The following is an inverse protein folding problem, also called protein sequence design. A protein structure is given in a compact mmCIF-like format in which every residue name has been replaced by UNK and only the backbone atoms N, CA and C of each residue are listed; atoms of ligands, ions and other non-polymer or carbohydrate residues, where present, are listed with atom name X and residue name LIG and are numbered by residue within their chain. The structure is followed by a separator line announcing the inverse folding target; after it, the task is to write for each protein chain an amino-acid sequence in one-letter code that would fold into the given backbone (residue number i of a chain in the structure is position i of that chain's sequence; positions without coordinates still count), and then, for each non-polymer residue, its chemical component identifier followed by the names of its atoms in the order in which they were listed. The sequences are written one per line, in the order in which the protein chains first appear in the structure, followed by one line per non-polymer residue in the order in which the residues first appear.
data_IF_428367662619
#
_entry.id   IF_428367662619
#
_cell.length_a   1.000
_cell.length_b   1.000
_cell.length_c   1.000
_cell.angle_alpha   90.00
_cell.angle_beta   90.00
_cell.angle_gamma   90.00
#
_symmetry.space_group_name_H-M   'P 1'
#
loop_
_entity.id
_entity.type
_entity.pdbx_description
1 polymer ?
#
# COMPACT_ATOMS: atom_id res chain seq x y z
N UNK A 1 2.08 -3.23 -4.86
CA UNK A 1 0.34 -3.44 -4.01
C UNK A 1 0.38 -1.62 -3.50
N UNK A 2 -0.98 -1.41 -2.94
CA UNK A 2 -1.19 0.19 -1.99
C UNK A 2 -1.73 -0.79 -0.60
N UNK A 3 -1.07 -0.48 0.32
CA UNK A 3 -1.76 -0.25 1.75
C UNK A 3 -2.34 1.05 2.46
N UNK A 4 -3.28 0.75 3.24
CA UNK A 4 -3.38 1.92 3.80
C UNK A 4 -4.43 0.65 5.15
N UNK A 5 -3.94 1.19 6.51
CA UNK A 5 -4.43 0.10 7.37
C UNK A 5 -5.45 1.01 7.94
N UNK A 6 -6.44 0.45 9.12
CA UNK A 6 -6.87 1.33 10.20
C UNK A 6 -6.74 1.08 11.35
N UNK A 7 -6.29 1.83 12.28
CA UNK A 7 -5.86 1.84 13.63
C UNK A 7 -6.69 0.62 14.41
N UNK A 8 -5.80 0.10 15.27
CA UNK A 8 -6.83 -0.86 16.15
C UNK A 8 -6.28 -2.53 15.52
N UNK A 9 -5.95 -2.65 14.56
CA UNK A 9 -5.52 -3.86 13.19
C UNK A 9 -4.16 -4.22 13.41
N UNK A 10 -3.92 -5.55 13.59
CA UNK A 10 -2.92 -6.03 13.09
C UNK A 10 -2.12 -5.71 11.84
N UNK A 11 -1.86 -4.51 11.62
CA UNK A 11 -0.54 -3.84 10.26
C UNK A 11 0.15 -4.21 10.21
N UNK A 12 1.23 -5.47 11.46
CA UNK A 12 2.09 -6.23 11.35
C UNK A 12 1.72 -7.36 10.45
N UNK A 13 1.09 -8.15 11.29
CA UNK A 13 1.20 -9.41 10.77
C UNK A 13 0.05 -9.19 8.98
N UNK A 14 -0.77 -8.63 8.95
CA UNK A 14 -1.39 -7.77 7.35
C UNK A 14 -0.15 -7.56 6.83
N UNK A 15 1.16 -7.00 6.82
CA UNK A 15 2.24 -6.49 6.57
C UNK A 15 2.99 -7.78 5.67
N UNK A 16 3.16 -8.49 6.95
CA UNK A 16 3.98 -10.03 7.03
C UNK A 16 3.20 -10.78 6.05
N UNK A 17 1.79 -11.15 5.74
CA UNK A 17 1.15 -11.70 4.86
C UNK A 17 1.62 -11.57 3.63
N UNK A 18 1.58 -10.21 3.57
CA UNK A 18 1.53 -9.82 1.67
C UNK A 18 3.30 -9.68 1.16
N UNK A 19 4.15 -9.78 2.36
CA UNK A 19 5.27 -9.43 1.97
C UNK A 19 5.92 -10.61 0.91
N UNK A 20 5.79 -11.85 0.74
CA UNK A 20 5.96 -13.14 0.04
C UNK A 20 5.26 -12.89 -1.91
N UNK A 21 4.35 -11.79 -1.88
CA UNK A 21 3.11 -11.91 -2.76
C UNK A 21 3.39 -10.60 -3.41
N UNK A 22 3.80 -9.36 -2.80
CA UNK A 22 4.12 -8.06 -3.64
C UNK A 22 5.59 -7.51 -3.41
N UNK A 23 5.98 -7.82 -4.89
CA UNK A 23 6.89 -6.88 -5.24
C UNK A 23 7.57 -5.80 -4.59
N UNK A 24 6.96 -4.80 -4.32
CA UNK A 24 6.79 -3.56 -4.27
C UNK A 24 5.50 -3.17 -3.41
N UNK A 25 5.83 -2.21 -2.32
CA UNK A 25 4.75 -1.29 -2.04
C UNK A 25 4.47 -0.27 -1.33
N UNK A 26 3.41 0.48 -1.72
CA UNK A 26 3.19 1.61 -1.37
C UNK A 26 1.72 1.73 -0.50
N UNK A 27 2.30 2.99 0.88
CA UNK A 27 2.15 2.83 1.69
C UNK A 27 1.26 4.45 1.76
N UNK A 28 -0.22 4.40 2.38
CA UNK A 28 -1.05 5.40 1.95
C UNK A 28 -1.97 5.35 3.73
N UNK A 29 -2.34 6.72 3.47
CA UNK A 29 -3.41 6.93 4.51
C UNK A 29 -4.63 7.12 3.78
N UNK A 30 -6.19 6.50 4.14
CA UNK A 30 -7.15 6.82 4.21
C UNK A 30 -7.84 7.67 4.56
N UNK A 31 -8.73 8.63 4.50
CA UNK A 31 -9.53 9.43 4.77
C UNK A 31 -10.28 9.39 6.59
N UNK A 32 -10.36 8.37 6.95
CA UNK A 32 -10.41 7.92 8.02
C UNK A 32 -10.17 8.47 9.06
N UNK A 33 -11.27 9.21 10.50
CA UNK A 33 -10.41 9.83 12.04
C UNK A 33 -9.72 8.19 12.31
N UNK A 34 -9.98 7.24 11.97
CA UNK A 34 -9.52 6.27 12.44
C UNK A 34 -8.15 5.56 11.50
N UNK A 35 -7.85 6.47 10.81
CA UNK A 35 -6.61 6.10 9.43
C UNK A 35 -5.14 5.83 10.47
N UNK A 36 -4.58 4.92 10.14
CA UNK A 36 -3.19 4.69 10.55
C UNK A 36 -2.58 5.86 9.98
N UNK A 37 -1.52 6.95 10.64
CA UNK A 37 -0.78 7.79 10.55
C UNK A 37 0.01 6.67 9.26
N UNK A 38 0.93 7.40 7.95
CA UNK A 38 0.93 6.49 6.59
C UNK A 38 2.78 6.11 7.34
N UNK A 39 3.49 7.32 7.82
CA UNK A 39 4.78 7.29 8.34
C UNK A 39 4.65 6.36 9.63
N UNK A 40 4.04 5.91 10.22
CA UNK A 40 4.27 4.85 11.16
C UNK A 40 3.76 3.30 10.14
N UNK A 41 3.07 3.50 9.47
CA UNK A 41 2.55 1.89 8.58
C UNK A 41 3.70 1.76 7.62
N UNK A 42 4.36 3.00 7.20
CA UNK A 42 5.41 2.78 6.47
C UNK A 42 6.89 2.10 7.20
N UNK A 43 7.16 2.68 8.61
CA UNK A 43 8.34 2.27 9.10
C UNK A 43 7.64 0.50 10.05
N UNK A 44 6.96 -0.19 9.85
CA UNK A 44 6.27 -1.01 9.84
C UNK A 44 6.64 -2.01 8.70
N UNK A 45 6.63 -1.26 7.20
CA UNK A 45 6.25 -1.63 6.20
C UNK A 45 7.81 -2.03 5.86
N UNK A 46 8.77 -1.02 6.34
CA UNK A 46 10.31 -1.18 6.00
C UNK A 46 11.05 -2.44 6.67
N UNK A 47 10.57 -2.52 8.19
CA UNK A 47 10.80 -3.54 8.72
C UNK A 47 10.13 -5.07 8.25
N UNK A 48 9.37 -5.29 7.22
CA UNK A 48 8.94 -6.36 7.17
C UNK A 48 9.68 -6.70 5.60
N UNK A 49 9.40 -5.07 4.37
CA UNK A 49 9.63 -5.73 2.93
C UNK A 49 11.17 -5.21 3.22
N UNK A 50 11.54 -4.53 3.49
CA UNK A 50 13.15 -4.22 3.30
C UNK A 50 12.99 -2.20 2.89
N UNK A 51 13.55 -1.52 2.78
CA UNK A 51 13.72 -0.02 2.85
C UNK A 51 13.32 0.37 0.91
N UNK A 52 13.90 -0.29 0.01
CA UNK A 52 14.37 -0.89 -1.26
C UNK A 52 12.96 -0.55 -1.96
N UNK A 53 11.78 -1.46 -1.05
CA UNK A 53 10.35 -2.01 -1.44
C UNK A 53 9.29 -1.04 -1.09
N UNK A 54 9.87 0.15 -0.31
CA UNK A 54 8.72 0.43 0.61
C UNK A 54 8.90 2.06 -0.11
N UNK A 55 7.32 2.63 -0.64
CA UNK A 55 7.29 3.84 -0.88
C UNK A 55 6.41 4.48 0.05
N UNK A 56 6.26 5.78 0.46
CA UNK A 56 5.30 6.13 1.01
C UNK A 56 4.71 7.37 0.44
N UNK A 57 2.99 7.24 -0.15
CA UNK A 57 1.95 8.18 -0.73
C UNK A 57 1.09 8.41 0.17
N UNK A 58 0.87 9.63 1.23
CA UNK A 58 0.45 9.93 1.96
C UNK A 58 -1.33 9.88 1.85
N UNK A 59 -1.18 10.34 0.03
CA UNK A 59 -2.80 10.65 -0.67
C UNK A 59 -3.07 9.79 -1.31
N UNK A 60 -4.00 8.81 -1.10
CA UNK A 60 -4.33 7.71 -2.23
C UNK A 60 -4.45 8.01 -3.79
N UNK A 61 -4.77 9.19 -4.22
CA UNK A 61 -4.73 9.28 -5.18
C UNK A 61 -3.51 8.99 -5.96
N UNK A 62 -2.47 10.06 -5.51
CA UNK A 62 -0.97 9.98 -5.70
C UNK A 62 -0.21 7.79 -5.39
N UNK A 63 -1.08 7.38 -4.21
CA UNK A 63 -0.30 6.24 -4.28
C UNK A 63 -0.79 5.31 -5.12
N UNK A 64 -2.17 5.47 -5.30
CA UNK A 64 -2.46 4.58 -7.07
C UNK A 64 -1.72 5.08 -8.13
N UNK A 65 -1.46 6.13 -8.53
CA UNK A 65 -0.37 6.24 -9.58
C UNK A 65 0.91 5.69 -9.63
N UNK A 66 1.67 6.23 -8.48
CA UNK A 66 3.02 5.38 -7.91
C UNK A 66 2.93 3.93 -8.19
N UNK A 67 2.23 3.13 -7.58
CA UNK A 67 2.19 2.00 -7.74
C UNK A 67 1.38 1.35 -9.49
N UNK A 68 0.74 2.05 -10.06
CA UNK A 68 0.68 1.94 -11.28
C UNK A 68 1.68 2.07 -12.52
N UNK A 69 2.72 3.18 -11.82
CA UNK A 69 3.99 3.42 -12.40
C UNK A 69 4.45 2.08 -12.23
N UNK A 70 5.02 1.88 -11.09
CA UNK A 70 5.84 0.77 -10.73
C UNK A 70 5.35 -0.80 -11.17
N UNK A 71 4.04 -0.89 -11.47
CA UNK A 71 3.47 -2.12 -12.10
C UNK A 71 4.14 -2.41 -13.59
N UNK A 72 4.20 -0.69 -14.19
CA UNK A 72 4.48 -0.85 -15.54
C UNK A 72 6.04 -1.35 -15.77
N UNK A 73 6.59 -0.09 -14.68
CA UNK A 73 7.99 -0.39 -14.79
C UNK A 73 8.69 -2.01 -14.82
N UNK A 74 8.12 -2.90 -13.83
CA UNK A 74 8.31 -4.29 -13.65
C UNK A 74 7.99 -4.97 -15.12
N UNK A 75 7.13 -4.37 -16.27
CA UNK A 75 5.83 -4.87 -16.63
C UNK A 75 6.98 -5.68 -18.12
N UNK A 76 7.84 -5.39 -18.58
CA UNK A 76 8.34 -5.43 -19.85
C UNK A 76 8.43 -6.95 -20.04
N UNK A 77 8.36 -7.89 -19.53
CA UNK A 77 8.04 -9.23 -19.69
C UNK A 77 7.27 -10.21 -19.08
N UNK A 78 6.56 -9.68 -18.06
CA UNK A 78 5.32 -10.31 -16.98
C UNK A 78 4.38 -8.99 -16.72
N UNK A 79 3.06 -9.08 -16.95
CA UNK A 79 1.97 -8.08 -16.63
C UNK A 79 2.18 -8.02 -15.38
N UNK A 80 2.35 -6.52 -14.98
CA UNK A 80 2.11 -6.30 -13.51
C UNK A 80 0.59 -6.15 -13.07
N UNK A 81 0.34 -6.49 -12.04
CA UNK A 81 -0.65 -5.38 -11.34
C UNK A 81 -0.31 -4.72 -10.06
N UNK A 82 -2.07 -4.45 -9.75
CA UNK A 82 -1.62 -3.44 -8.49
C UNK A 82 -3.18 -3.55 -7.86
N UNK A 83 -2.77 -4.20 -6.37
CA UNK A 83 -3.15 -4.78 -5.44
C UNK A 83 -3.53 -3.81 -4.25
N UNK A 84 -5.24 -3.17 -4.38
CA UNK A 84 -4.98 -2.39 -3.28
C UNK A 84 -5.87 -2.73 -2.03
N UNK A 85 -5.11 -2.56 -0.73
CA UNK A 85 -5.54 -3.47 0.44
C UNK A 85 -5.32 -2.34 1.15
N UNK A 86 -5.63 -3.14 2.81
CA UNK A 86 -5.15 -2.76 4.44
C UNK A 86 -6.69 -2.48 4.78
N UNK A 87 -7.42 -1.47 4.21
CA UNK A 87 -8.65 -1.38 5.31
C UNK A 87 -9.78 -1.57 4.18
N UNK A 88 -11.22 -1.42 4.48
CA UNK A 88 -12.57 -1.68 3.61
C UNK A 88 -12.63 -0.10 3.03
N UNK A 89 -12.24 0.84 4.07
CA UNK A 89 -12.33 2.14 3.39
C UNK A 89 -10.98 2.64 2.68
N UNK A 90 -9.68 2.19 2.83
CA UNK A 90 -8.78 2.34 1.42
C UNK A 90 -9.62 1.76 0.07
N UNK A 91 -10.11 0.95 0.41
CA UNK A 91 -10.23 0.07 -0.72
C UNK A 91 -12.19 0.50 -1.30
N UNK A 92 -12.62 1.19 -0.51
CA UNK A 92 -14.49 1.96 -0.96
C UNK A 92 -13.57 2.99 -1.45
N UNK A 93 -12.38 4.07 -1.15
CA UNK A 93 -12.03 5.36 -1.59
C UNK A 93 -11.58 5.26 -2.92
N UNK A 94 -10.31 3.72 -3.07
CA UNK A 94 -9.82 3.83 -4.73
C UNK A 94 -10.60 3.30 -5.58
N UNK A 95 -11.87 2.41 -5.05
CA UNK A 95 -13.12 2.42 -6.39
C UNK A 95 -14.03 3.35 -6.77
N UNK A 96 -13.77 4.38 -6.40
CA UNK A 96 -14.52 5.72 -6.19
C UNK A 96 -13.18 6.58 -7.45
N UNK A 97 -12.18 6.32 -7.58
CA UNK A 97 -11.11 7.19 -8.27
C UNK A 97 -10.93 6.27 -9.51
N UNK A 98 -11.20 5.10 -10.02
CA UNK A 98 -10.95 3.82 -10.53
C UNK A 98 -12.11 3.81 -11.57
#
# INVERSE_FOLDING_TARGET
GVIGVSEGKDARGLLEAFEPLMAEVVITQNTSHRAMDADALAALAVEVFGEDRVQVEPRLPEALEAAVTLAEEEGEFAGGGVLVTGSVITVGEARLLL
#
